data_IF_944113680396
#
_entry.id   IF_944113680396
#
_cell.length_a   1.000
_cell.length_b   1.000
_cell.length_c   1.000
_cell.angle_alpha   90.00
_cell.angle_beta   90.00
_cell.angle_gamma   90.00
#
_symmetry.space_group_name_H-M   'P 1'
#
loop_
_entity.id
_entity.type
_entity.pdbx_description
1 polymer ?
#
# COMPACT_ATOMS: atom_id res chain seq x y z
N UNK A 1 9.79 -18.06 -15.84
CA UNK A 1 9.05 -16.94 -14.83
C UNK A 1 10.15 -15.90 -14.89
N UNK A 2 9.49 -14.90 -15.68
CA UNK A 2 10.21 -13.31 -15.99
C UNK A 2 10.22 -12.62 -14.07
N UNK A 3 11.53 -12.64 -14.36
CA UNK A 3 11.46 -11.35 -12.64
C UNK A 3 11.79 -10.02 -13.40
N UNK A 4 11.41 -9.17 -13.32
CA UNK A 4 11.37 -8.13 -13.60
C UNK A 4 11.47 -6.71 -12.32
N UNK A 5 12.43 -6.29 -12.14
CA UNK A 5 12.66 -5.11 -11.63
C UNK A 5 12.92 -3.48 -11.99
N UNK A 6 12.14 -2.84 -11.19
CA UNK A 6 12.55 -1.46 -11.26
C UNK A 6 12.72 -0.66 -10.44
N UNK A 7 13.60 0.23 -10.41
CA UNK A 7 14.36 1.34 -9.25
C UNK A 7 14.03 2.60 -9.75
N UNK A 8 13.19 3.86 -8.98
CA UNK A 8 13.11 4.91 -9.15
C UNK A 8 13.48 5.97 -8.00
N UNK A 9 14.32 6.35 -8.35
CA UNK A 9 14.99 7.46 -7.02
C UNK A 9 14.54 8.90 -7.49
N UNK A 10 14.22 9.62 -6.58
CA UNK A 10 13.85 10.84 -6.72
C UNK A 10 14.49 11.57 -5.46
N UNK A 11 14.25 13.04 -5.40
CA UNK A 11 15.02 13.62 -4.39
C UNK A 11 14.14 13.57 -2.97
N UNK A 12 14.77 12.69 -2.15
CA UNK A 12 13.71 12.12 -0.87
C UNK A 12 13.06 11.27 -0.76
N UNK A 13 12.69 10.67 -2.28
CA UNK A 13 11.89 9.57 -2.65
C UNK A 13 12.05 8.47 -3.19
N UNK A 14 11.64 7.04 -2.44
CA UNK A 14 12.15 5.52 -3.38
C UNK A 14 10.92 5.01 -3.82
N UNK A 15 11.08 4.36 -5.08
CA UNK A 15 10.26 3.39 -5.48
C UNK A 15 11.01 2.31 -5.66
N UNK A 16 10.63 0.97 -4.93
CA UNK A 16 11.43 -0.16 -5.54
C UNK A 16 9.76 -1.33 -5.93
N UNK A 17 9.76 -1.29 -6.87
CA UNK A 17 8.79 -2.08 -7.55
C UNK A 17 9.22 -3.72 -8.45
N UNK A 18 9.09 -4.59 -8.04
CA UNK A 18 9.39 -6.07 -8.74
C UNK A 18 8.41 -6.90 -9.00
N UNK A 19 8.30 -7.43 -10.15
CA UNK A 19 7.06 -8.52 -10.60
C UNK A 19 7.91 -9.88 -10.54
N UNK A 20 6.99 -10.97 -10.15
CA UNK A 20 7.07 -12.07 -10.23
C UNK A 20 6.02 -13.34 -10.54
N UNK A 21 6.04 -13.75 -11.70
CA UNK A 21 4.50 -13.88 -12.00
C UNK A 21 3.86 -12.73 -12.45
N UNK A 22 2.40 -13.63 -11.61
CA UNK A 22 1.38 -12.20 -11.82
C UNK A 22 1.17 -11.32 -10.64
N UNK A 23 2.35 -11.75 -9.47
CA UNK A 23 2.42 -10.33 -8.06
C UNK A 23 3.28 -9.24 -8.58
N UNK A 24 2.86 -8.25 -7.94
CA UNK A 24 3.75 -7.03 -8.43
C UNK A 24 3.76 -6.70 -6.95
N UNK A 25 4.47 -6.02 -6.39
CA UNK A 25 5.25 -5.78 -4.66
C UNK A 25 6.00 -4.44 -4.79
N UNK A 26 5.14 -3.74 -4.49
CA UNK A 26 5.64 -2.54 -4.59
C UNK A 26 6.24 -1.54 -3.27
N UNK A 27 7.24 -0.98 -2.81
CA UNK A 27 7.72 0.04 -1.67
C UNK A 27 8.03 0.99 -1.98
N UNK A 28 7.29 2.31 -1.34
CA UNK A 28 7.55 3.02 -1.62
C UNK A 28 7.59 4.18 -0.26
N UNK A 29 8.71 5.18 -0.38
CA UNK A 29 9.75 5.69 0.65
C UNK A 29 9.34 6.97 0.07
N UNK A 30 9.23 8.17 1.13
CA UNK A 30 9.30 9.60 0.68
C UNK A 30 8.02 10.58 1.81
N UNK A 31 8.08 11.65 1.46
CA UNK A 31 7.32 12.62 2.41
C UNK A 31 5.79 12.40 1.99
N UNK A 32 5.58 12.26 0.85
CA UNK A 32 4.24 11.63 0.07
C UNK A 32 4.63 10.75 -0.40
N UNK A 33 3.73 9.63 -0.13
CA UNK A 33 3.71 8.11 -0.76
C UNK A 33 2.54 8.17 -1.41
N UNK A 34 2.27 8.04 -3.11
CA UNK A 34 1.45 7.34 -3.34
C UNK A 34 1.69 6.40 -4.39
N UNK A 35 0.69 5.40 -4.02
CA UNK A 35 0.96 4.22 -4.63
C UNK A 35 -0.30 3.89 -5.26
N UNK A 36 -0.65 3.41 -6.83
CA UNK A 36 -1.80 2.81 -7.26
C UNK A 36 -1.19 1.19 -8.03
N UNK A 37 -1.86 0.47 -7.83
CA UNK A 37 -1.46 -1.24 -8.49
C UNK A 37 -2.61 -1.97 -9.02
N UNK A 38 -2.68 -2.39 -10.21
CA UNK A 38 -3.37 -3.17 -11.12
C UNK A 38 -3.36 -4.64 -10.91
N UNK A 39 -3.85 -5.33 -11.19
CA UNK A 39 -3.48 -6.90 -11.49
C UNK A 39 -3.84 -7.99 -10.48
N UNK A 40 -3.18 -9.00 -10.92
CA UNK A 40 -4.14 -10.35 -10.03
C UNK A 40 -3.50 -10.52 -8.36
N UNK A 41 -2.52 -10.13 -8.40
CA UNK A 41 -1.54 -10.06 -7.07
C UNK A 41 -0.86 -8.90 -6.74
N UNK A 42 -1.28 -8.21 -5.81
CA UNK A 42 -0.59 -6.90 -5.08
C UNK A 42 -0.04 -6.61 -4.00
N UNK A 43 1.60 -6.29 -3.33
CA UNK A 43 1.70 -6.52 -1.78
C UNK A 43 2.42 -5.00 -2.55
N UNK A 44 1.41 -4.29 -1.17
CA UNK A 44 2.10 -2.27 -1.29
C UNK A 44 2.59 -2.04 0.21
N UNK A 45 3.80 -1.92 -0.07
CA UNK A 45 4.12 -0.95 1.54
C UNK A 45 4.20 0.68 1.01
N UNK A 46 3.28 1.48 1.55
CA UNK A 46 3.93 2.68 1.53
C UNK A 46 4.39 3.53 2.77
N UNK A 47 5.26 4.68 2.89
CA UNK A 47 5.82 5.27 4.04
C UNK A 47 6.33 6.32 3.98
N UNK A 48 5.42 7.07 4.71
CA UNK A 48 5.97 8.83 4.35
C UNK A 48 4.75 9.11 4.89
N UNK A 49 4.62 10.72 5.77
CA UNK A 49 4.23 11.45 6.33
C UNK A 49 2.46 11.54 5.87
N UNK A 50 2.82 11.52 4.34
CA UNK A 50 1.23 11.16 4.02
C UNK A 50 1.51 10.25 2.78
N UNK A 51 0.61 8.82 3.20
CA UNK A 51 0.67 7.80 2.05
C UNK A 51 -0.50 7.33 1.76
N UNK A 52 -1.03 7.21 0.42
CA UNK A 52 -2.54 7.07 0.09
C UNK A 52 -1.88 5.66 -0.96
N UNK A 53 -2.78 4.66 -0.84
CA UNK A 53 -2.32 3.71 -1.15
C UNK A 53 -3.86 2.98 -1.78
N UNK A 54 -3.84 2.48 -3.16
CA UNK A 54 -5.03 1.97 -3.79
C UNK A 54 -4.47 0.51 -4.81
N UNK A 55 -5.31 -0.14 -4.48
CA UNK A 55 -5.28 -1.55 -5.51
C UNK A 55 -6.48 -2.39 -6.11
N UNK A 56 -6.37 -2.53 -7.06
CA UNK A 56 -7.29 -3.92 -7.33
C UNK A 56 -6.85 -4.67 -8.34
N UNK A 57 -7.82 -5.96 -8.00
CA UNK A 57 -6.86 -7.30 -8.29
C UNK A 57 -7.68 -8.39 -7.26
N UNK A 58 -7.13 -9.81 -7.72
CA UNK A 58 -7.60 -11.22 -7.00
C UNK A 58 -7.41 -10.79 -5.43
N UNK A 59 -6.15 -10.77 -5.20
CA UNK A 59 -5.36 -10.99 -3.88
C UNK A 59 -4.47 -9.62 -3.60
N UNK A 60 -4.86 -8.85 -2.63
CA UNK A 60 -4.10 -7.64 -1.95
C UNK A 60 -3.67 -7.76 -0.88
N UNK A 61 -2.21 -7.36 -0.71
CA UNK A 61 -1.87 -7.22 1.37
C UNK A 61 -1.31 -5.57 1.02
N UNK A 62 -2.22 -4.48 1.74
CA UNK A 62 -1.68 -3.39 1.35
C UNK A 62 -1.45 -2.49 2.54
N UNK A 63 -0.43 -2.20 3.11
CA UNK A 63 0.44 -1.10 4.45
C UNK A 63 0.98 0.36 3.83
N UNK A 64 0.11 0.97 4.64
CA UNK A 64 0.45 2.49 4.47
C UNK A 64 0.50 3.15 6.11
N UNK A 65 1.55 3.71 6.22
CA UNK A 65 2.23 4.08 7.66
C UNK A 65 2.84 6.00 7.16
N UNK A 66 2.38 6.49 8.59
CA UNK A 66 2.78 8.11 8.91
C UNK A 66 1.39 8.96 9.32
N UNK A 67 1.76 9.86 9.54
CA UNK A 67 0.76 10.63 10.41
C UNK A 67 -0.78 10.71 9.71
N UNK A 68 -0.75 11.07 8.08
CA UNK A 68 -1.98 10.67 7.30
C UNK A 68 -1.89 9.62 6.30
N UNK A 69 -2.74 8.67 6.43
CA UNK A 69 -3.08 7.42 6.10
C UNK A 69 -4.06 7.11 5.41
N UNK A 70 -4.45 6.92 4.05
CA UNK A 70 -5.41 6.28 3.02
C UNK A 70 -5.15 5.39 2.62
N UNK A 71 -6.02 3.75 2.98
CA UNK A 71 -5.77 2.72 2.24
C UNK A 71 -6.94 2.25 1.57
N UNK A 72 -7.26 2.20 -0.08
CA UNK A 72 -8.65 1.28 -0.50
C UNK A 72 -8.09 0.34 -1.22
N UNK A 73 -8.80 -0.82 -1.28
CA UNK A 73 -8.69 -1.94 -2.04
C UNK A 73 -9.94 -2.70 -2.51
N UNK A 74 -9.73 -2.91 -4.18
CA UNK A 74 -11.00 -4.13 -4.41
C UNK A 74 -10.73 -5.45 -4.95
N UNK A 75 -11.25 -6.12 -4.49
CA UNK A 75 -10.37 -7.73 -4.35
C UNK A 75 -10.99 -8.62 -3.83
N UNK A 76 -11.31 -10.37 -4.02
CA UNK A 76 -11.54 -11.33 -3.57
C UNK A 76 -10.99 -11.27 -2.16
N UNK A 77 -9.67 -11.32 -1.64
CA UNK A 77 -9.28 -11.66 -0.78
C UNK A 77 -7.76 -10.49 -0.47
N UNK A 78 -8.37 -9.67 0.47
CA UNK A 78 -7.82 -8.53 0.97
C UNK A 78 -7.44 -8.24 2.00
N UNK A 79 -5.99 -7.50 2.72
CA UNK A 79 -5.69 -7.24 3.85
C UNK A 79 -5.18 -5.68 3.62
N UNK A 80 -5.98 -5.32 4.79
CA UNK A 80 -5.82 -3.79 4.37
C UNK A 80 -5.13 -3.07 5.75
N UNK A 81 -3.52 -2.56 5.90
CA UNK A 81 -3.66 -1.77 7.38
C UNK A 81 -3.10 -0.32 7.01
N UNK A 82 -3.55 0.42 8.18
CA UNK A 82 -3.21 1.85 7.76
C UNK A 82 -2.85 2.26 9.24
N UNK A 83 -2.11 3.10 9.19
CA UNK A 83 -1.02 3.53 10.91
C UNK A 83 -0.98 4.66 10.53
N UNK A 84 -1.20 5.45 11.26
CA UNK A 84 -0.81 6.98 11.40
C UNK A 84 -2.25 7.78 12.26
N UNK A 85 -1.84 9.28 13.23
CA UNK A 85 -2.79 9.80 13.63
C UNK A 85 -3.93 9.88 12.82
N UNK A 86 -4.33 10.28 11.56
CA UNK A 86 -5.62 10.33 10.43
C UNK A 86 -5.44 9.35 9.65
N UNK A 87 -5.94 7.86 10.26
CA UNK A 87 -5.34 6.42 9.36
C UNK A 87 -6.92 6.16 8.72
N UNK A 88 -7.51 6.15 7.43
CA UNK A 88 -8.37 5.23 6.90
C UNK A 88 -8.03 4.29 6.34
N UNK A 89 -8.99 3.28 6.05
CA UNK A 89 -8.75 1.64 5.51
C UNK A 89 -9.77 0.90 4.87
N UNK A 90 -10.05 0.89 3.62
CA UNK A 90 -11.33 0.50 3.31
C UNK A 90 -10.96 -0.94 2.41
N UNK A 91 -12.16 -1.74 2.28
CA UNK A 91 -12.08 -2.87 1.79
C UNK A 91 -12.88 -3.72 0.84
N UNK A 92 -13.09 -3.60 -0.27
CA UNK A 92 -14.12 -4.77 -0.74
C UNK A 92 -14.07 -5.89 -1.67
N UNK A 93 -14.64 -6.65 -0.96
CA UNK A 93 -14.74 -8.67 -1.66
C UNK A 93 -14.92 -9.51 -0.73
N UNK A 94 -14.77 -10.57 -1.20
CA UNK A 94 -15.41 -11.80 -0.56
C UNK A 94 -14.84 -12.11 0.90
N UNK A 95 -13.39 -12.04 0.78
CA UNK A 95 -13.05 -11.75 2.49
C UNK A 95 -11.84 -10.71 2.79
N UNK A 96 -12.12 -9.67 3.31
CA UNK A 96 -11.46 -8.50 3.65
C UNK A 96 -11.47 -8.83 4.72
N UNK A 97 -9.57 -8.05 5.34
CA UNK A 97 -9.46 -7.75 6.34
C UNK A 97 -8.94 -6.54 6.35
N UNK A 98 -9.45 -5.33 7.65
CA UNK A 98 -9.19 -4.28 7.41
C UNK A 98 -8.61 -3.48 8.75
N UNK A 99 -7.20 -3.06 9.16
CA UNK A 99 -6.80 -2.23 9.93
C UNK A 99 -6.55 -0.60 10.25
N UNK A 100 -7.43 -0.09 10.68
CA UNK A 100 -7.25 1.25 10.77
C UNK A 100 -6.48 1.69 12.26
N UNK A 101 -5.82 2.04 12.37
CA UNK A 101 -4.84 2.30 14.02
C UNK A 101 -4.76 4.45 13.84
N UNK A 102 -5.47 4.94 14.94
CA UNK A 102 -5.08 6.03 15.09
C UNK A 102 -3.82 6.04 16.32
N UNK A 103 -2.88 6.53 15.73
CA UNK A 103 -1.48 6.74 16.64
C UNK A 103 -1.98 7.94 17.63
N UNK A 104 -3.07 7.86 18.66
CA UNK A 104 -3.44 9.54 19.51
C UNK A 104 -2.41 9.68 20.48
N UNK A 105 -1.33 10.23 20.42
CA UNK A 105 -0.18 10.69 20.79
C UNK A 105 -0.79 12.48 21.54
N UNK A 106 -1.41 12.16 22.35
CA UNK A 106 -2.52 13.12 23.58
C UNK A 106 -1.32 13.30 24.14
N UNK A 107 -0.16 14.16 24.13
CA UNK A 107 0.74 14.81 25.17
C UNK A 107 0.18 16.05 25.37
#
# INVERSE_FOLDING_TARGET
MLKESTITYRLKETTVTYRLGETTVTYRLGGKSNVQTWGNNSNVQAMGDNSNVQARGDNNNLQARGDNCNVQVRGDNTNVQARGDNSNGQARGDKSNVQAREDNNNV
#
